data_IF_894569569733
#
_entry.id   IF_894569569733
#
_cell.length_a   1.000
_cell.length_b   1.000
_cell.length_c   1.000
_cell.angle_alpha   90.00
_cell.angle_beta   90.00
_cell.angle_gamma   90.00
#
_symmetry.space_group_name_H-M   'P 1'
#
loop_
_entity.id
_entity.type
_entity.pdbx_description
1 polymer ?
#
# COMPACT_ATOMS: atom_id res chain seq x y z
N UNK A 1 -22.70 6.13 -0.98
CA UNK A 1 -22.63 4.76 -1.89
C UNK A 1 -21.13 5.06 -1.45
N UNK A 2 -20.54 3.43 -1.49
CA UNK A 2 -18.87 3.04 -1.48
C UNK A 2 -18.52 2.57 -2.34
N UNK A 3 -17.41 2.55 -2.76
CA UNK A 3 -17.07 1.63 -3.96
C UNK A 3 -15.51 1.58 -3.55
N UNK A 4 -15.40 1.33 -1.73
CA UNK A 4 -14.14 0.92 -1.34
C UNK A 4 -13.98 -0.69 -1.72
N UNK A 5 -12.51 -1.04 -2.02
CA UNK A 5 -12.16 -2.17 -2.11
C UNK A 5 -10.62 -2.85 -1.80
N UNK A 6 -11.28 -3.83 -1.21
CA UNK A 6 -9.54 -4.23 -0.64
C UNK A 6 -8.86 -5.66 -1.43
N UNK A 7 -7.43 -5.53 -1.75
CA UNK A 7 -6.99 -6.39 -2.52
C UNK A 7 -6.08 -6.82 -2.12
N UNK A 8 -5.96 -8.03 -2.39
CA UNK A 8 -4.03 -9.19 -2.03
C UNK A 8 -3.68 -9.33 -3.09
N UNK A 9 -2.59 -9.31 -3.44
CA UNK A 9 -2.07 -9.40 -4.60
C UNK A 9 -0.43 -9.51 -4.65
N UNK A 10 0.04 -9.53 -5.67
CA UNK A 10 1.70 -9.54 -5.67
C UNK A 10 2.16 -8.42 -7.05
N UNK A 11 2.83 -8.03 -6.48
CA UNK A 11 3.64 -6.74 -7.33
C UNK A 11 4.78 -7.29 -8.74
N UNK A 12 3.89 -6.96 -10.02
CA UNK A 12 4.32 -7.56 -11.15
C UNK A 12 5.72 -6.46 -11.61
N UNK A 13 5.66 -5.42 -11.12
CA UNK A 13 6.64 -4.35 -11.10
C UNK A 13 7.28 -3.81 -9.76
N UNK A 14 8.81 -3.00 -9.89
CA UNK A 14 9.02 -2.16 -9.12
C UNK A 14 7.70 -1.05 -8.84
N UNK A 15 7.37 -0.67 -7.76
CA UNK A 15 6.63 0.57 -8.25
C UNK A 15 7.70 2.27 -8.59
N UNK A 16 6.67 2.68 -9.67
CA UNK A 16 7.17 3.90 -10.14
C UNK A 16 6.73 5.04 -9.18
N UNK A 17 8.13 5.43 -8.91
CA UNK A 17 7.93 6.89 -8.09
C UNK A 17 7.68 7.64 -8.99
N UNK A 18 6.97 9.15 -9.00
CA UNK A 18 7.28 10.44 -10.14
C UNK A 18 6.22 11.53 -9.55
N UNK A 19 6.90 12.87 -10.02
CA UNK A 19 6.72 13.20 -9.50
C UNK A 19 5.39 14.31 -10.31
N UNK A 20 4.59 15.15 -9.73
CA UNK A 20 3.25 15.99 -10.83
C UNK A 20 4.16 17.34 -11.58
N UNK A 21 3.81 17.83 -11.94
CA UNK A 21 4.38 19.63 -12.41
C UNK A 21 4.47 20.29 -11.36
N UNK A 22 3.29 19.89 -10.32
CA UNK A 22 3.51 20.74 -9.01
C UNK A 22 4.11 20.28 -7.74
N UNK A 23 5.06 19.31 -8.17
CA UNK A 23 5.88 18.57 -7.45
C UNK A 23 5.28 17.66 -6.08
N UNK A 24 4.34 17.33 -6.36
CA UNK A 24 3.65 15.85 -5.43
C UNK A 24 3.76 14.69 -5.87
N UNK A 25 4.77 13.92 -4.61
CA UNK A 25 4.89 12.98 -5.13
C UNK A 25 3.61 11.79 -5.40
N UNK A 26 4.10 11.00 -6.41
CA UNK A 26 2.84 9.75 -6.84
C UNK A 26 3.44 8.50 -7.27
N UNK A 27 3.06 7.38 -6.97
CA UNK A 27 3.92 6.32 -7.05
C UNK A 27 2.45 4.94 -7.65
N UNK A 28 2.97 4.86 -8.76
CA UNK A 28 2.52 3.72 -9.69
C UNK A 28 2.40 2.38 -9.13
N UNK A 29 1.80 1.76 -8.53
CA UNK A 29 1.60 0.10 -8.13
C UNK A 29 1.22 -0.96 -9.22
N UNK A 30 1.85 -1.57 -9.75
CA UNK A 30 1.12 -2.57 -10.52
C UNK A 30 0.97 -4.41 -9.86
N UNK A 31 -0.24 -4.77 -9.63
CA UNK A 31 -0.21 -6.32 -9.53
C UNK A 31 -1.06 -7.11 -9.18
N UNK A 32 -0.75 -8.66 -9.46
CA UNK A 32 -1.31 -9.10 -9.78
C UNK A 32 -2.43 -9.96 -8.95
N UNK A 33 -3.61 -10.00 -9.21
CA UNK A 33 -4.47 -10.79 -7.70
C UNK A 33 -5.05 -12.33 -8.46
N UNK A 34 -4.64 -12.94 -7.52
CA UNK A 34 -5.16 -14.29 -8.12
C UNK A 34 -5.63 -15.11 -7.62
N UNK A 35 -7.01 -15.50 -8.08
CA UNK A 35 -8.31 -16.18 -8.00
C UNK A 35 -8.12 -17.52 -8.35
N UNK A 36 -8.34 -18.44 -7.36
CA UNK A 36 -8.51 -20.21 -7.76
C UNK A 36 -9.75 -20.01 -6.83
N UNK A 37 -10.50 -21.48 -7.46
CA UNK A 37 -11.75 -21.57 -7.58
C UNK A 37 -11.68 -22.99 -7.70
N UNK A 38 -12.84 -23.89 -7.39
CA UNK A 38 -13.06 -25.77 -7.63
C UNK A 38 -13.95 -25.37 -8.59
N UNK A 39 -13.87 -26.11 -10.07
CA UNK A 39 -14.90 -26.01 -10.80
C UNK A 39 -15.98 -26.67 -10.42
N UNK A 40 -17.51 -27.28 -11.45
CA UNK A 40 -18.07 -27.79 -11.34
C UNK A 40 -17.46 -29.43 -11.66
N UNK A 41 -16.90 -29.68 -12.35
CA UNK A 41 -15.83 -30.86 -12.61
C UNK A 41 -14.83 -31.12 -11.62
N UNK A 42 -14.73 -30.38 -10.24
CA UNK A 42 -13.93 -30.70 -9.46
C UNK A 42 -12.62 -29.93 -9.59
N UNK A 43 -12.06 -30.05 -10.93
CA UNK A 43 -11.01 -29.39 -11.21
C UNK A 43 -10.75 -27.86 -10.60
N UNK A 44 -9.15 -27.65 -10.36
CA UNK A 44 -8.97 -25.96 -9.69
C UNK A 44 -8.85 -25.32 -11.07
N UNK A 45 -9.98 -24.16 -11.07
CA UNK A 45 -9.52 -23.52 -11.91
C UNK A 45 -8.93 -21.91 -11.16
N UNK A 46 -7.75 -21.32 -11.67
CA UNK A 46 -7.29 -20.10 -11.40
C UNK A 46 -7.48 -19.10 -13.01
N UNK A 47 -7.68 -17.60 -11.96
CA UNK A 47 -7.96 -16.56 -13.04
C UNK A 47 -6.67 -15.63 -12.16
N UNK A 48 -6.36 -14.84 -13.27
CA UNK A 48 -5.09 -13.59 -12.70
C UNK A 48 -6.35 -12.73 -13.10
N UNK A 49 -6.20 -11.84 -12.21
CA UNK A 49 -6.40 -10.24 -12.90
C UNK A 49 -5.31 -8.89 -12.18
N UNK A 50 -5.17 -8.07 -13.23
CA UNK A 50 -4.15 -6.96 -13.23
C UNK A 50 -4.95 -5.99 -12.87
N UNK A 51 -4.67 -4.89 -11.80
CA UNK A 51 -4.95 -3.81 -11.08
C UNK A 51 -3.19 -2.83 -11.24
N UNK A 52 -3.82 -1.80 -11.53
CA UNK A 52 -3.30 -0.70 -11.37
C UNK A 52 -3.34 0.60 -10.04
N UNK A 53 -2.94 0.52 -9.04
CA UNK A 53 -3.26 1.58 -8.22
C UNK A 53 -2.12 3.03 -7.97
N UNK A 54 -2.75 4.07 -7.83
CA UNK A 54 -2.17 5.29 -7.26
C UNK A 54 -2.16 5.34 -5.86
N UNK A 55 -0.81 5.55 -5.51
CA UNK A 55 -0.50 6.31 -4.49
C UNK A 55 -0.10 7.55 -4.11
N UNK A 56 -0.15 8.44 -3.35
CA UNK A 56 -0.11 9.70 -3.40
C UNK A 56 1.39 10.62 -1.82
N UNK A 57 1.99 11.32 -2.39
CA UNK A 57 2.57 11.86 -1.63
C UNK A 57 3.47 11.33 -0.91
N UNK A 58 3.46 11.39 0.44
CA UNK A 58 4.52 10.60 1.59
C UNK A 58 4.57 8.78 1.32
N UNK A 59 3.42 8.75 1.32
CA UNK A 59 3.19 7.19 0.87
C UNK A 59 3.10 7.05 0.10
N UNK A 60 3.72 7.37 -1.31
CA UNK A 60 4.06 7.12 -2.32
C UNK A 60 5.85 6.72 -2.60
N UNK A 61 6.19 7.62 -1.38
CA UNK A 61 7.69 7.59 -1.34
C UNK A 61 8.33 7.04 -0.39
N UNK A 62 7.43 6.72 0.54
CA UNK A 62 7.63 4.93 1.43
C UNK A 62 7.35 3.93 0.92
N UNK A 63 6.44 3.88 -0.05
CA UNK A 63 6.11 2.37 -0.87
C UNK A 63 7.07 2.32 -2.01
N UNK A 64 7.66 3.37 -2.70
CA UNK A 64 9.02 3.22 -4.08
C UNK A 64 10.03 2.38 -2.73
N UNK A 65 10.31 2.95 -1.84
CA UNK A 65 11.21 2.69 -0.76
C UNK A 65 11.55 1.15 -0.29
N UNK A 66 10.02 0.53 0.17
CA UNK A 66 9.99 -0.29 0.86
C UNK A 66 9.28 -1.48 0.07
N UNK A 67 8.70 -1.43 -1.00
CA UNK A 67 7.81 -2.40 -1.90
C UNK A 67 9.00 -2.73 -3.15
N UNK A 68 8.83 -4.20 -3.90
CA UNK A 68 9.64 -4.31 -4.97
C UNK A 68 8.95 -5.30 -5.90
N UNK A 69 9.37 -5.55 -6.98
CA UNK A 69 8.13 -6.66 -7.79
C UNK A 69 8.72 -8.09 -7.20
N UNK A 70 7.72 -8.59 -6.85
CA UNK A 70 7.18 -10.02 -6.43
C UNK A 70 6.56 -9.70 -5.49
N UNK A 71 6.53 -8.77 -4.29
CA UNK A 71 6.14 -8.30 -2.66
C UNK A 71 4.53 -8.55 -2.93
N UNK A 72 4.20 -9.68 -2.00
CA UNK A 72 2.60 -9.87 -1.19
C UNK A 72 2.22 -8.66 -1.12
N UNK A 73 1.21 -7.74 -1.27
CA UNK A 73 0.45 -6.54 -0.50
C UNK A 73 -0.65 -6.60 -0.20
N UNK A 74 -0.97 -6.30 0.63
CA UNK A 74 -2.36 -5.49 0.91
C UNK A 74 -2.84 -4.08 0.49
N UNK A 75 -3.88 -3.55 -0.65
CA UNK A 75 -4.36 -2.51 -0.75
C UNK A 75 -5.98 -2.68 -0.23
N UNK A 76 -6.26 -1.26 -0.15
CA UNK A 76 -7.44 -0.82 0.48
C UNK A 76 -6.92 0.63 -0.24
N UNK A 77 -8.37 0.81 -1.11
CA UNK A 77 -8.71 1.86 -1.73
C UNK A 77 -10.04 1.77 -2.24
N UNK A 78 -9.90 2.54 -3.40
CA UNK A 78 -11.41 3.23 -3.85
C UNK A 78 -10.85 3.11 -5.48
N UNK A 79 -11.96 2.38 -6.06
CA UNK A 79 -12.20 2.05 -7.56
C UNK A 79 -12.37 3.67 -8.27
N UNK A 80 -11.46 3.64 -9.30
CA UNK A 80 -11.58 5.10 -10.18
C UNK A 80 -11.65 4.49 -11.16
N UNK A 81 -12.97 4.92 -11.95
CA UNK A 81 -12.89 4.62 -13.49
C UNK A 81 -12.27 5.75 -14.65
N UNK A 82 -11.39 6.25 -14.97
CA UNK A 82 -10.81 7.22 -16.06
C UNK A 82 -11.28 6.47 -17.47
N UNK A 83 -11.93 7.48 -18.24
CA UNK A 83 -12.55 7.43 -19.88
C UNK A 83 -11.87 8.68 -20.45
N UNK A 84 -11.25 8.70 -21.71
CA UNK A 84 -10.62 9.32 -22.68
C UNK A 84 -11.15 8.67 -24.04
N UNK A 85 -11.03 9.54 -24.89
CA UNK A 85 -10.89 9.47 -26.38
C UNK A 85 -9.66 9.64 -26.84
N UNK A 86 -9.30 8.46 -27.52
CA UNK A 86 -8.38 8.96 -28.20
C UNK A 86 -8.15 9.74 -29.06
N UNK A 87 -7.31 10.15 -30.15
CA UNK A 87 -7.22 11.16 -31.43
C UNK A 87 -7.84 10.46 -32.65
N UNK A 88 -7.80 8.89 -32.79
CA UNK A 88 -8.56 8.28 -33.85
C UNK A 88 -10.27 8.35 -33.35
N UNK A 89 -10.70 8.68 -32.47
CA UNK A 89 -12.27 8.89 -31.86
C UNK A 89 -12.67 7.63 -31.02
N UNK A 90 -11.28 6.67 -30.98
CA UNK A 90 -12.24 5.98 -30.02
C UNK A 90 -11.97 5.85 -28.37
N UNK A 91 -13.38 5.78 -27.96
CA UNK A 91 -13.36 5.25 -26.57
C UNK A 91 -12.57 5.09 -25.84
N UNK A 92 -11.74 5.02 -24.64
CA UNK A 92 -11.08 3.82 -23.72
C UNK A 92 -11.60 3.96 -22.69
N UNK A 93 -11.77 3.71 -21.78
CA UNK A 93 -11.98 3.45 -20.02
C UNK A 93 -10.73 2.14 -19.46
N UNK A 94 -9.96 2.90 -18.22
CA UNK A 94 -9.65 1.92 -17.05
C UNK A 94 -10.11 2.11 -15.94
N UNK A 95 -10.28 0.93 -15.23
CA UNK A 95 -10.10 1.09 -13.95
C UNK A 95 -8.97 1.43 -13.02
N UNK A 96 -8.74 1.57 -12.28
CA UNK A 96 -8.18 2.20 -11.01
C UNK A 96 -7.95 1.99 -9.66
N UNK A 97 -7.42 2.26 -9.04
CA UNK A 97 -7.09 1.85 -7.52
C UNK A 97 -6.58 3.29 -6.71
N UNK A 98 -7.26 4.04 -6.32
CA UNK A 98 -6.48 5.21 -5.64
C UNK A 98 -6.17 4.80 -4.52
N UNK A 99 -5.15 4.38 -4.21
CA UNK A 99 -4.55 3.18 -3.16
C UNK A 99 -4.90 4.35 -1.59
N UNK A 100 -5.59 4.33 -0.64
CA UNK A 100 -5.65 4.80 0.53
C UNK A 100 -4.39 4.03 1.82
N UNK A 101 -4.68 2.53 2.29
CA UNK A 101 -3.23 2.02 2.82
C UNK A 101 -2.80 0.85 1.34
N UNK A 102 -1.47 0.76 1.90
CA UNK A 102 -0.96 -0.34 1.28
C UNK A 102 -0.15 -1.20 2.13
N UNK A 103 0.60 -2.48 2.40
CA UNK A 103 1.90 -2.58 2.70
C UNK A 103 1.86 -3.84 2.34
N UNK A 104 3.41 -4.61 2.78
CA UNK A 104 3.44 -5.90 2.47
C UNK A 104 2.47 -7.07 3.67
N UNK A 105 2.07 -7.83 3.09
CA UNK A 105 1.18 -8.94 3.50
C UNK A 105 2.64 -10.22 4.18
N UNK A 106 2.27 -10.37 5.21
CA UNK A 106 3.12 -10.86 6.16
C UNK A 106 3.18 -12.34 6.43
N UNK A 107 1.71 -12.71 5.18
CA UNK A 107 1.80 -14.43 5.52
C UNK A 107 2.91 -15.47 5.45
N UNK A 108 3.42 -14.96 4.29
CA UNK A 108 4.73 -15.24 3.98
C UNK A 108 5.87 -15.21 4.10
N UNK A 109 6.13 -13.99 4.73
CA UNK A 109 7.11 -13.30 4.74
C UNK A 109 7.28 -12.10 5.94
N UNK A 110 8.68 -11.97 6.36
CA UNK A 110 8.70 -11.08 7.60
C UNK A 110 9.12 -9.72 7.29
N UNK A 111 8.44 -8.55 7.95
CA UNK A 111 9.14 -7.37 7.87
C UNK A 111 9.78 -6.42 8.96
N UNK A 112 10.28 -5.47 8.80
CA UNK A 112 10.73 -5.07 9.80
C UNK A 112 10.15 -3.72 9.69
N UNK A 113 9.63 -2.91 10.63
CA UNK A 113 8.97 -2.03 10.37
C UNK A 113 9.78 -0.86 11.15
N UNK A 114 10.13 0.66 10.19
CA UNK A 114 11.05 1.51 10.58
C UNK A 114 9.96 3.45 11.09
N UNK A 115 9.48 3.90 11.35
CA UNK A 115 8.43 4.49 11.79
C UNK A 115 9.29 6.12 11.00
N UNK A 116 8.43 6.28 10.23
CA UNK A 116 8.72 7.77 9.26
C UNK A 116 8.75 8.70 10.04
N UNK A 117 9.58 9.75 10.42
CA UNK A 117 9.33 11.22 10.90
C UNK A 117 8.02 11.78 10.40
N UNK A 118 7.39 11.90 11.09
CA UNK A 118 6.23 13.22 10.49
C UNK A 118 6.68 14.08 10.02
N UNK A 119 6.68 15.27 9.35
CA UNK A 119 7.17 16.09 8.63
C UNK A 119 6.29 17.33 9.48
N UNK A 120 5.51 16.96 10.37
CA UNK A 120 4.61 17.57 11.04
C UNK A 120 5.43 18.40 12.22
N UNK A 121 6.93 18.24 12.23
CA UNK A 121 7.23 18.82 13.24
C UNK A 121 7.72 20.54 13.29
N UNK A 122 7.11 20.83 12.26
CA UNK A 122 7.04 22.60 12.27
C UNK A 122 6.33 23.01 12.90
N UNK A 123 5.00 22.47 14.12
CA UNK A 123 4.71 22.86 15.71
C UNK A 123 5.46 22.59 16.40
N UNK A 124 6.73 21.95 16.09
CA UNK A 124 7.99 21.93 17.53
C UNK A 124 8.46 23.62 17.24
N UNK A 125 8.18 24.19 16.98
CA UNK A 125 9.17 25.19 17.29
C UNK A 125 9.50 25.70 18.34
N UNK A 126 8.47 26.13 19.21
CA UNK A 126 8.70 25.90 20.26
C UNK A 126 8.98 25.64 21.50
N UNK A 127 9.24 24.52 21.03
CA UNK A 127 9.73 23.45 22.53
C UNK A 127 11.17 23.59 22.53
N UNK A 128 12.19 24.15 22.71
CA UNK A 128 13.28 23.73 23.27
C UNK A 128 14.17 23.41 24.18
N UNK A 129 12.73 22.21 24.45
CA UNK A 129 12.91 20.90 25.12
C UNK A 129 13.03 20.14 25.06
N UNK A 130 14.59 19.68 24.04
CA UNK A 130 15.76 18.80 24.32
C UNK A 130 15.37 17.56 25.82
N UNK A 131 13.89 17.19 25.72
CA UNK A 131 13.31 16.46 26.72
C UNK A 131 13.74 15.30 25.70
N UNK A 132 15.07 14.75 25.64
CA UNK A 132 15.15 13.33 25.32
C UNK A 132 14.94 12.47 26.32
N UNK A 133 13.18 12.30 26.47
CA UNK A 133 12.02 11.40 26.78
C UNK A 133 12.94 10.21 27.10
N UNK A 134 14.05 9.60 28.09
CA UNK A 134 14.42 8.23 27.98
C UNK A 134 13.70 7.72 27.59
N UNK A 135 14.05 6.53 27.02
CA UNK A 135 12.82 5.43 26.07
C UNK A 135 12.12 4.94 27.79
N UNK A 136 10.62 5.17 27.89
CA UNK A 136 10.13 4.83 28.89
C UNK A 136 10.87 3.37 28.86
N UNK A 137 11.06 2.66 30.07
CA UNK A 137 11.74 1.38 30.21
C UNK A 137 10.67 0.34 29.76
N UNK A 138 10.76 -0.30 28.66
CA UNK A 138 10.10 -0.78 28.54
C UNK A 138 9.23 -1.91 29.03
N UNK A 139 8.15 -1.98 30.01
CA UNK A 139 7.64 -3.02 30.87
C UNK A 139 7.60 -4.38 29.88
N UNK A 140 8.94 -4.68 29.70
CA UNK A 140 8.54 -6.02 28.63
C UNK A 140 8.29 -7.14 29.98
N UNK A 141 8.34 -7.12 31.20
CA UNK A 141 8.84 -8.07 32.22
C UNK A 141 7.65 -8.52 32.45
N UNK A 142 5.96 -7.36 31.99
CA UNK A 142 4.97 -7.58 32.53
C UNK A 142 4.27 -8.22 31.66
N UNK A 143 4.45 -8.69 30.54
CA UNK A 143 3.85 -10.02 29.85
C UNK A 143 4.38 -10.96 30.49
N UNK A 144 3.67 -12.01 30.75
CA UNK A 144 3.63 -13.19 31.45
C UNK A 144 3.89 -14.02 29.65
N UNK A 145 4.13 -15.15 29.78
CA UNK A 145 3.75 -16.07 28.47
C UNK A 145 2.62 -16.25 27.84
N UNK A 146 1.43 -16.26 28.83
CA UNK A 146 0.25 -16.18 28.75
C UNK A 146 -0.58 -15.61 28.17
N UNK A 147 0.04 -13.97 28.36
CA UNK A 147 -0.98 -12.42 27.76
C UNK A 147 -0.24 -12.39 26.51
N UNK A 148 -0.23 -13.16 25.52
CA UNK A 148 -0.21 -12.29 23.86
C UNK A 148 -1.67 -11.38 24.05
N UNK A 149 -0.85 -10.42 23.18
CA UNK A 149 -1.70 -9.37 23.12
C UNK A 149 -2.58 -9.34 22.37
N UNK A 150 -3.45 -10.19 21.96
CA UNK A 150 -4.30 -10.29 20.68
C UNK A 150 -5.59 -10.99 21.29
#
# INVERSE_FOLDING_TARGET
MSNNVTLIGNLVDDPELRFTPSGVAMAKVRFAVNRRWRGQDGEWQEQTSFFTGTVWREQAETVAESLQKGTRVIVSGRLEQRSWETDEGDKRSVVEVQIDEIGPSLRWATATVNKTQRSDGDFGGGGGGNKSVPPAPVARDDYGPDEAPF
#
